data_IF_898857347087
#
_entry.id   IF_898857347087
#
_cell.length_a   1.000
_cell.length_b   1.000
_cell.length_c   1.000
_cell.angle_alpha   90.00
_cell.angle_beta   90.00
_cell.angle_gamma   90.00
#
_symmetry.space_group_name_H-M   'P 1'
#
loop_
_entity.id
_entity.type
_entity.pdbx_description
1 polymer ?
#
# COMPACT_ATOMS: atom_id res chain seq x y z
N UNK A 1 -44.45 44.75 44.55
CA UNK A 1 -44.39 43.98 42.91
C UNK A 1 -43.39 44.09 42.89
N UNK A 2 -42.05 43.68 43.88
CA UNK A 2 -40.62 43.17 43.74
C UNK A 2 -40.57 41.63 44.27
N UNK A 3 -41.48 40.76 44.80
CA UNK A 3 -41.82 39.50 45.73
C UNK A 3 -42.01 38.10 44.48
N UNK A 4 -42.28 38.57 42.90
CA UNK A 4 -42.24 37.89 42.56
C UNK A 4 -40.61 37.99 41.36
N UNK A 5 -39.98 38.63 40.96
CA UNK A 5 -39.18 39.01 40.57
C UNK A 5 -37.72 38.05 41.14
N UNK A 6 -37.34 37.87 43.00
CA UNK A 6 -36.72 37.59 43.62
C UNK A 6 -36.86 36.03 43.59
N UNK A 7 -38.41 35.80 43.50
CA UNK A 7 -38.94 34.27 43.34
C UNK A 7 -37.86 33.80 42.24
N UNK A 8 -38.22 34.19 40.79
CA UNK A 8 -37.85 34.16 39.44
C UNK A 8 -36.18 33.67 39.64
N UNK A 9 -35.28 34.54 40.54
CA UNK A 9 -33.81 34.84 40.56
C UNK A 9 -33.66 34.02 41.39
N UNK A 10 -34.50 33.27 42.40
CA UNK A 10 -33.85 32.30 43.00
C UNK A 10 -33.48 31.33 42.42
N UNK A 11 -34.65 30.67 41.76
CA UNK A 11 -35.24 29.38 40.73
C UNK A 11 -34.07 29.48 39.55
N UNK A 12 -33.91 30.47 39.06
CA UNK A 12 -32.60 30.98 37.88
C UNK A 12 -31.31 30.00 38.54
N UNK A 13 -31.17 30.64 39.94
CA UNK A 13 -29.69 30.02 40.66
C UNK A 13 -29.67 28.37 41.28
N UNK A 14 -31.13 27.67 41.60
CA UNK A 14 -31.19 26.47 41.54
C UNK A 14 -30.91 25.83 40.33
N UNK A 15 -31.64 26.53 39.23
CA UNK A 15 -31.47 25.21 37.65
C UNK A 15 -30.19 25.70 37.20
N UNK A 16 -28.95 26.79 37.53
CA UNK A 16 -27.77 26.76 37.43
C UNK A 16 -27.00 25.20 37.87
N UNK A 17 -26.86 24.93 39.45
CA UNK A 17 -26.75 23.58 39.26
C UNK A 17 -26.82 22.08 38.78
N UNK A 18 -28.06 22.15 38.23
CA UNK A 18 -29.12 21.50 37.46
C UNK A 18 -28.57 21.42 36.55
N UNK A 19 -28.15 22.67 35.52
CA UNK A 19 -27.52 22.73 34.37
C UNK A 19 -26.42 22.50 34.18
N UNK A 20 -25.50 22.54 34.97
CA UNK A 20 -23.77 22.40 35.27
C UNK A 20 -23.90 20.65 35.34
N UNK A 21 -24.78 20.17 36.47
CA UNK A 21 -24.81 18.67 36.36
C UNK A 21 -25.29 18.02 35.05
N UNK A 22 -26.24 18.47 34.21
CA UNK A 22 -26.65 18.01 32.93
C UNK A 22 -25.67 18.54 32.00
N UNK A 23 -24.97 18.98 31.79
CA UNK A 23 -23.47 19.46 31.00
C UNK A 23 -22.83 18.65 31.48
N UNK A 24 -22.24 17.98 32.67
CA UNK A 24 -21.05 17.20 32.91
C UNK A 24 -21.87 15.84 32.42
N UNK A 25 -23.08 15.70 32.72
CA UNK A 25 -23.41 13.84 32.34
C UNK A 25 -23.36 14.37 30.69
N UNK A 26 -23.51 15.13 29.98
CA UNK A 26 -23.15 15.59 28.40
C UNK A 26 -22.22 14.70 28.18
N UNK A 27 -21.59 15.78 28.43
CA UNK A 27 -19.39 15.87 28.47
C UNK A 27 -18.92 14.01 28.82
N UNK A 28 -19.60 13.41 29.77
CA UNK A 28 -19.10 12.14 30.05
C UNK A 28 -19.70 11.27 29.11
N UNK A 29 -20.98 11.43 28.59
CA UNK A 29 -21.74 10.68 27.41
C UNK A 29 -20.96 10.64 26.53
N UNK A 30 -20.55 11.92 25.97
CA UNK A 30 -20.19 12.66 24.94
C UNK A 30 -18.51 12.22 24.55
N UNK A 31 -18.08 12.20 26.05
CA UNK A 31 -16.63 11.62 25.85
C UNK A 31 -16.66 9.93 25.49
N UNK A 32 -17.77 9.05 26.25
CA UNK A 32 -18.06 7.97 26.07
C UNK A 32 -18.24 7.48 24.98
N UNK A 33 -18.93 8.01 23.77
CA UNK A 33 -19.11 7.84 22.57
C UNK A 33 -18.24 8.65 21.48
N UNK A 34 -17.49 9.24 21.24
CA UNK A 34 -16.34 9.74 21.30
C UNK A 34 -15.23 8.65 21.27
N UNK A 35 -14.88 8.05 22.68
CA UNK A 35 -14.06 6.59 22.55
C UNK A 35 -14.50 5.81 21.97
N UNK A 36 -15.95 5.40 21.75
CA UNK A 36 -16.41 4.13 20.94
C UNK A 36 -16.26 4.33 20.08
N UNK A 37 -16.07 5.28 19.39
CA UNK A 37 -15.80 5.53 17.51
C UNK A 37 -14.69 5.92 17.55
N UNK A 38 -13.43 5.92 18.25
CA UNK A 38 -11.90 6.24 17.53
C UNK A 38 -11.95 4.53 16.73
N UNK A 39 -12.29 3.85 16.67
CA UNK A 39 -11.83 2.52 15.93
C UNK A 39 -12.26 2.88 14.30
N UNK A 40 -11.03 2.39 13.55
CA UNK A 40 -11.00 2.64 12.08
C UNK A 40 -12.42 1.73 11.54
N UNK A 41 -13.32 2.52 10.83
CA UNK A 41 -14.42 2.19 9.84
C UNK A 41 -13.89 1.68 8.48
N UNK A 42 -14.85 1.23 7.91
CA UNK A 42 -14.21 0.54 6.35
C UNK A 42 -14.42 -0.37 6.07
N UNK A 43 -13.99 -1.19 6.95
CA UNK A 43 -13.25 -2.95 6.96
C UNK A 43 -14.43 -3.43 6.39
N UNK A 44 -14.48 -4.56 5.35
CA UNK A 44 -15.35 -5.60 4.69
C UNK A 44 -14.77 -6.48 4.09
N UNK A 45 -14.98 -7.81 4.16
CA UNK A 45 -14.96 -8.73 4.04
C UNK A 45 -15.81 -9.41 2.46
N UNK A 46 -15.41 -9.65 1.49
CA UNK A 46 -15.82 -9.96 -0.05
C UNK A 46 -15.38 -11.35 -0.32
N UNK A 47 -16.07 -12.09 -0.74
CA UNK A 47 -15.66 -12.69 -2.32
C UNK A 47 -14.91 -12.32 -2.82
N UNK A 48 -13.99 -13.18 -3.89
CA UNK A 48 -13.42 -12.85 -5.01
C UNK A 48 -14.70 -12.88 -5.89
N UNK A 49 -15.43 -12.10 -6.82
CA UNK A 49 -16.18 -12.28 -7.77
C UNK A 49 -16.04 -12.38 -8.86
N UNK A 50 -14.98 -12.49 -9.50
CA UNK A 50 -14.10 -12.88 -10.95
C UNK A 50 -13.78 -14.20 -10.50
N UNK A 51 -13.19 -15.23 -9.59
CA UNK A 51 -13.21 -16.38 -9.77
C UNK A 51 -13.20 -16.91 -7.77
N UNK A 52 -13.96 -17.28 -7.89
CA UNK A 52 -14.34 -18.12 -6.38
C UNK A 52 -13.65 -18.87 -5.58
N UNK A 53 -13.32 -18.97 -4.67
CA UNK A 53 -12.05 -19.87 -3.80
C UNK A 53 -10.93 -19.64 -4.51
N UNK A 54 -10.28 -19.04 -5.18
CA UNK A 54 -8.96 -18.88 -6.00
C UNK A 54 -7.93 -18.47 -4.77
N UNK A 55 -6.50 -18.38 -5.05
CA UNK A 55 -5.83 -18.09 -3.88
C UNK A 55 -5.16 -16.94 -5.28
N UNK A 56 -5.23 -15.25 -4.76
CA UNK A 56 -4.31 -14.62 -5.71
C UNK A 56 -3.01 -14.37 -5.46
N UNK A 57 -1.91 -14.61 -6.40
CA UNK A 57 -0.89 -14.61 -6.43
C UNK A 57 -0.23 -12.90 -6.61
N UNK A 58 -0.71 -12.42 -8.06
CA UNK A 58 0.11 -11.03 -7.95
C UNK A 58 -1.71 -9.70 -8.87
N UNK A 59 -1.75 -9.12 -8.39
CA UNK A 59 -2.52 -8.26 -8.85
C UNK A 59 -2.12 -6.68 -8.94
N UNK A 60 -2.61 -6.38 -10.14
CA UNK A 60 -2.56 -4.56 -10.68
C UNK A 60 -3.81 -4.02 -10.81
N UNK A 61 -4.36 -3.59 -9.91
CA UNK A 61 -5.25 -2.57 -9.66
C UNK A 61 -5.34 -1.56 -10.65
N UNK A 62 -6.36 -0.96 -11.27
CA UNK A 62 -6.84 0.49 -12.26
C UNK A 62 -7.65 0.90 -10.95
N UNK A 63 -8.38 1.50 -12.16
CA UNK A 63 -9.49 3.24 -11.37
C UNK A 63 -11.14 1.86 -11.83
N UNK A 64 -11.51 2.25 -10.55
CA UNK A 64 -13.07 1.59 -9.79
C UNK A 64 -13.40 0.32 -10.05
N UNK A 65 -12.31 -0.74 -9.92
CA UNK A 65 -11.68 -1.44 -9.46
C UNK A 65 -11.75 -2.57 -10.52
N UNK A 66 -11.72 -1.83 -11.95
CA UNK A 66 -10.51 -2.53 -12.59
C UNK A 66 -9.05 -3.22 -12.53
N UNK A 67 -9.10 -4.30 -12.62
CA UNK A 67 -8.04 -5.17 -12.56
C UNK A 67 -7.25 -6.12 -13.74
N UNK A 68 -5.85 -6.74 -13.70
CA UNK A 68 -5.40 -7.86 -13.71
C UNK A 68 -4.80 -8.49 -12.45
N UNK A 69 -5.46 -10.01 -12.80
CA UNK A 69 -5.08 -10.79 -11.19
C UNK A 69 -4.47 -12.31 -12.06
N UNK A 70 -3.15 -12.54 -11.74
CA UNK A 70 -3.04 -13.94 -11.43
C UNK A 70 -3.79 -14.31 -10.37
N UNK A 71 -4.60 -15.31 -10.81
CA UNK A 71 -5.20 -15.74 -9.79
C UNK A 71 -4.85 -18.04 -9.86
N UNK A 72 -4.82 -18.94 -8.57
CA UNK A 72 -4.60 -19.43 -8.84
C UNK A 72 -5.54 -20.54 -8.18
N UNK A 73 -6.30 -21.80 -8.61
CA UNK A 73 -6.97 -22.84 -8.39
C UNK A 73 -7.06 -24.05 -8.34
N UNK A 74 -7.86 -25.27 -8.47
CA UNK A 74 -7.30 -26.63 -8.21
C UNK A 74 -7.49 -26.59 -9.39
N UNK A 75 -7.57 -26.03 -10.93
CA UNK A 75 -7.67 -26.50 -11.92
C UNK A 75 -6.19 -25.91 -12.58
N UNK A 76 -5.45 -25.16 -11.99
CA UNK A 76 -4.37 -24.44 -12.48
C UNK A 76 -4.28 -22.42 -12.41
N UNK A 77 -3.83 -22.11 -13.06
CA UNK A 77 -3.06 -20.71 -12.80
C UNK A 77 -3.82 -20.04 -13.82
N UNK A 78 -4.37 -18.61 -13.85
CA UNK A 78 -5.19 -18.27 -14.32
C UNK A 78 -4.59 -16.80 -14.71
N UNK A 79 -4.62 -16.18 -15.60
CA UNK A 79 -4.28 -14.74 -15.95
C UNK A 79 -5.59 -14.08 -16.07
N UNK A 80 -6.28 -13.21 -15.91
CA UNK A 80 -7.83 -12.62 -16.57
C UNK A 80 -7.46 -11.34 -16.14
N UNK A 81 -8.35 -10.35 -16.79
CA UNK A 81 -8.27 -9.06 -16.78
C UNK A 81 -10.05 -9.15 -16.20
N UNK A 82 -10.88 -8.33 -15.14
CA UNK A 82 -11.85 -7.96 -14.57
C UNK A 82 -12.30 -6.31 -14.57
N UNK A 83 -13.16 -6.40 -15.57
CA UNK A 83 -13.84 -5.31 -15.65
C UNK A 83 -15.35 -5.11 -15.86
N UNK A 84 -15.82 -3.78 -15.40
CA UNK A 84 -17.73 -4.02 -15.43
C UNK A 84 -18.16 -5.38 -15.08
N UNK A 85 -17.83 -5.53 -13.94
CA UNK A 85 -18.13 -7.28 -13.13
C UNK A 85 -17.92 -7.99 -14.17
N UNK A 86 -17.39 -7.96 -15.36
CA UNK A 86 -17.20 -9.16 -16.23
C UNK A 86 -15.88 -9.54 -16.06
N UNK A 87 -15.13 -11.24 -15.99
CA UNK A 87 -13.90 -11.62 -16.06
C UNK A 87 -13.80 -12.29 -17.70
N UNK A 88 -12.47 -11.61 -18.13
CA UNK A 88 -12.41 -12.09 -19.31
C UNK A 88 -10.86 -13.07 -19.12
N UNK A 89 -10.92 -14.29 -19.41
CA UNK A 89 -9.72 -14.74 -19.15
C UNK A 89 -8.87 -14.45 -20.72
N UNK A 90 -7.13 -13.83 -19.92
CA UNK A 90 -6.30 -13.60 -20.89
C UNK A 90 -5.51 -15.13 -21.11
N UNK A 91 -5.56 -16.18 -19.96
CA UNK A 91 -4.48 -16.97 -19.72
C UNK A 91 -5.29 -18.11 -19.21
N UNK A 92 -5.41 -19.29 -20.22
CA UNK A 92 -6.57 -20.22 -19.36
C UNK A 92 -5.95 -21.50 -19.18
N UNK A 93 -5.87 -22.12 -17.68
CA UNK A 93 -4.78 -22.83 -17.43
C UNK A 93 -5.32 -24.57 -18.20
N UNK A 94 -6.61 -24.69 -18.68
CA UNK A 94 -7.18 -25.97 -19.82
C UNK A 94 -6.55 -25.64 -20.90
N UNK A 95 -6.02 -24.46 -21.30
CA UNK A 95 -5.45 -24.34 -22.73
C UNK A 95 -4.20 -24.18 -22.83
N UNK A 96 -3.78 -23.05 -21.73
CA UNK A 96 -2.10 -22.57 -21.76
C UNK A 96 -2.23 -22.48 -19.89
N UNK A 97 -1.18 -23.12 -19.64
CA UNK A 97 -0.40 -23.51 -18.33
C UNK A 97 0.23 -21.80 -18.81
N UNK A 98 0.87 -21.21 -19.09
CA UNK A 98 2.19 -20.29 -19.12
C UNK A 98 1.87 -18.87 -17.97
N UNK A 99 0.67 -19.10 -17.33
CA UNK A 99 0.33 -18.04 -16.09
C UNK A 99 1.26 -18.24 -15.10
N UNK A 100 1.37 -19.99 -15.16
CA UNK A 100 2.30 -20.44 -13.89
C UNK A 100 3.87 -19.52 -13.87
N UNK A 101 4.24 -19.11 -14.99
CA UNK A 101 5.11 -18.31 -14.98
C UNK A 101 5.50 -17.04 -14.69
N UNK A 102 4.11 -16.74 -14.32
CA UNK A 102 4.23 -14.76 -14.14
C UNK A 102 5.09 -14.89 -12.87
N UNK A 103 5.62 -13.63 -12.41
CA UNK A 103 6.46 -13.47 -11.43
C UNK A 103 6.08 -12.16 -10.75
N UNK A 104 5.56 -10.94 -12.16
CA UNK A 104 5.12 -9.61 -11.56
C UNK A 104 4.01 -9.35 -12.34
N UNK A 105 3.88 -8.51 -11.99
CA UNK A 105 2.84 -7.68 -12.91
C UNK A 105 2.68 -6.32 -12.62
N UNK A 106 3.58 -5.35 -13.51
CA UNK A 106 3.61 -3.61 -13.35
C UNK A 106 2.91 -2.74 -14.46
N UNK A 107 1.74 -1.80 -13.67
CA UNK A 107 1.94 -0.63 -14.40
C UNK A 107 2.46 0.09 -14.82
N UNK A 108 2.28 0.26 -15.98
CA UNK A 108 3.46 1.27 -16.90
C UNK A 108 2.70 2.64 -16.66
N UNK A 109 3.34 3.74 -17.35
CA UNK A 109 2.94 5.26 -17.26
C UNK A 109 1.96 5.34 -18.16
N UNK A 110 1.78 4.55 -19.26
CA UNK A 110 -0.01 4.57 -20.23
C UNK A 110 -0.73 3.83 -19.55
N UNK A 111 -0.89 3.55 -18.59
CA UNK A 111 -2.15 2.72 -17.55
C UNK A 111 -2.30 1.21 -18.17
N UNK A 112 -1.31 0.42 -19.30
CA UNK A 112 -1.33 -0.55 -19.61
C UNK A 112 -0.24 -1.66 -18.42
N UNK A 113 -0.77 -2.74 -18.39
CA UNK A 113 0.32 -4.11 -17.53
C UNK A 113 1.14 -4.49 -18.14
N UNK A 114 2.14 -4.63 -17.82
CA UNK A 114 3.47 -6.07 -18.28
C UNK A 114 3.61 -6.40 -17.22
N UNK A 115 4.12 -7.76 -17.42
CA UNK A 115 4.71 -8.96 -17.22
C UNK A 115 5.25 -10.38 -18.04
N UNK A 116 5.97 -10.69 -17.66
CA UNK A 116 6.50 -11.87 -18.50
C UNK A 116 6.14 -13.13 -18.52
N UNK A 117 6.23 -13.92 -19.42
CA UNK A 117 5.68 -15.91 -19.44
C UNK A 117 6.98 -16.02 -19.99
N UNK A 118 7.53 -15.70 -20.80
CA UNK A 118 8.93 -16.29 -21.71
C UNK A 118 9.94 -15.74 -21.67
N UNK A 119 11.43 -16.15 -21.43
CA UNK A 119 12.66 -15.60 -21.36
C UNK A 119 12.36 -14.87 -22.60
N UNK A 120 13.01 -13.56 -22.41
CA UNK A 120 13.60 -12.34 -22.98
C UNK A 120 12.42 -11.71 -23.96
N UNK A 121 11.02 -11.62 -23.09
CA UNK A 121 9.88 -11.12 -23.48
C UNK A 121 9.10 -10.38 -22.59
N UNK A 122 8.38 -9.76 -22.94
CA UNK A 122 7.75 -8.71 -22.11
C UNK A 122 6.50 -8.32 -22.72
N UNK A 123 4.90 -9.10 -22.03
CA UNK A 123 3.53 -9.06 -22.57
C UNK A 123 3.48 -7.86 -21.68
N UNK A 124 2.73 -7.18 -22.90
CA UNK A 124 1.93 -5.98 -22.53
C UNK A 124 0.17 -6.28 -22.41
N UNK A 125 -0.66 -6.11 -21.61
CA UNK A 125 -1.63 -5.76 -21.46
C UNK A 125 -2.29 -5.14 -21.61
N UNK A 126 -3.13 -4.25 -22.28
CA UNK A 126 -4.40 -3.72 -22.51
C UNK A 126 -5.89 -4.20 -22.70
N UNK A 127 -6.33 -4.02 -21.89
CA UNK A 127 -7.50 -4.55 -21.54
C UNK A 127 -8.02 -6.22 -21.79
N UNK A 128 -8.63 -6.79 -23.13
CA UNK A 128 -8.75 -8.40 -23.59
C UNK A 128 -7.21 -8.40 -24.51
N UNK A 129 -6.12 -6.87 -24.72
CA UNK A 129 -5.38 -7.39 -26.09
C UNK A 129 -4.09 -7.47 -25.52
N UNK A 130 -3.46 -8.58 -25.85
CA UNK A 130 -2.02 -9.07 -25.84
C UNK A 130 -1.38 -8.40 -26.90
N UNK A 131 0.01 -7.74 -26.21
CA UNK A 131 0.65 -7.18 -27.12
C UNK A 131 2.24 -7.88 -26.68
N UNK A 132 2.91 -8.94 -27.31
CA UNK A 132 4.72 -9.00 -27.22
C UNK A 132 5.63 -8.54 -27.90
N UNK A 133 6.83 -7.90 -26.33
CA UNK A 133 7.72 -7.43 -26.96
C UNK A 133 9.05 -7.99 -26.38
N UNK A 134 9.62 -8.89 -28.07
CA UNK A 134 10.44 -9.66 -28.14
C UNK A 134 11.89 -8.65 -28.07
N UNK A 135 12.51 -8.95 -26.88
CA UNK A 135 13.53 -8.64 -26.46
C UNK A 135 14.69 -9.05 -27.01
N UNK A 136 15.93 -8.71 -27.67
CA UNK A 136 17.25 -8.86 -28.46
C UNK A 136 18.03 -9.86 -27.10
N UNK A 137 18.45 -11.01 -28.40
CA UNK A 137 18.96 -12.26 -27.46
C UNK A 137 20.60 -12.18 -28.15
N UNK A 138 21.05 -11.41 -28.24
CA UNK A 138 22.31 -10.67 -28.66
C UNK A 138 23.25 -11.02 -27.53
N UNK A 139 22.91 -10.64 -26.55
CA UNK A 139 23.33 -10.34 -25.37
C UNK A 139 22.82 -11.33 -24.26
N UNK A 140 22.69 -12.60 -24.07
CA UNK A 140 21.95 -13.58 -23.58
C UNK A 140 20.69 -13.80 -23.52
N UNK A 141 20.33 -14.83 -23.12
CA UNK A 141 18.52 -15.26 -22.54
C UNK A 141 18.56 -15.33 -21.10
N UNK A 142 17.62 -14.49 -21.07
CA UNK A 142 17.12 -14.58 -19.25
C UNK A 142 15.54 -14.46 -19.18
N UNK A 143 15.17 -14.70 -17.46
CA UNK A 143 13.93 -14.72 -17.38
C UNK A 143 13.93 -12.39 -16.88
N UNK A 144 12.50 -12.00 -17.02
CA UNK A 144 12.36 -10.91 -15.99
C UNK A 144 11.89 -11.37 -14.69
N UNK A 145 12.27 -11.07 -13.60
CA UNK A 145 11.79 -11.07 -12.19
C UNK A 145 11.12 -9.55 -11.76
N UNK A 146 11.48 -8.72 -12.20
CA UNK A 146 10.49 -7.23 -11.76
C UNK A 146 10.97 -6.28 -13.13
N UNK A 147 10.09 -5.41 -13.51
CA UNK A 147 10.19 -4.17 -14.50
C UNK A 147 9.92 -2.86 -13.71
N UNK A 148 10.59 -1.65 -13.87
CA UNK A 148 9.93 -0.49 -13.82
C UNK A 148 10.54 0.64 -14.86
N UNK A 149 9.43 0.86 -15.67
CA UNK A 149 9.61 2.69 -16.71
C UNK A 149 10.20 3.73 -16.05
N UNK A 150 10.42 4.46 -16.70
CA UNK A 150 11.67 5.46 -16.28
C UNK A 150 10.55 6.77 -16.67
N UNK A 151 11.01 7.74 -15.12
CA UNK A 151 10.15 8.82 -15.02
C UNK A 151 9.93 9.67 -16.15
N UNK A 152 11.19 9.82 -16.88
CA UNK A 152 11.31 10.45 -18.08
C UNK A 152 10.26 10.17 -19.70
N UNK A 153 9.41 10.33 -19.78
CA UNK A 153 8.14 10.16 -20.74
C UNK A 153 8.83 10.21 -22.18
N UNK A 154 10.14 10.75 -22.38
CA UNK A 154 10.51 11.11 -23.53
C UNK A 154 11.58 9.85 -23.50
N UNK A 155 12.15 9.12 -22.87
CA UNK A 155 13.22 8.25 -22.94
C UNK A 155 12.68 6.89 -23.42
N UNK A 156 11.42 6.81 -23.06
CA UNK A 156 10.73 5.38 -23.00
C UNK A 156 11.79 3.79 -22.36
N UNK A 157 12.40 4.65 -21.77
CA UNK A 157 13.53 3.46 -21.31
C UNK A 157 12.85 2.27 -19.97
N UNK A 158 13.61 1.20 -19.77
CA UNK A 158 12.46 0.59 -18.81
C UNK A 158 13.90 0.01 -18.10
N UNK A 159 14.16 -0.67 -16.68
CA UNK A 159 15.27 -1.12 -15.85
C UNK A 159 13.96 -2.50 -15.19
N UNK A 160 14.90 -3.41 -15.98
CA UNK A 160 14.69 -4.71 -15.45
C UNK A 160 15.61 -5.04 -14.41
N UNK A 161 14.78 -5.94 -13.68
CA UNK A 161 15.36 -7.16 -12.54
C UNK A 161 15.30 -7.82 -14.10
N UNK A 162 16.55 -9.03 -13.83
CA UNK A 162 17.11 -10.48 -14.49
C UNK A 162 17.34 -11.35 -13.54
N UNK A 163 17.16 -12.36 -14.49
CA UNK A 163 17.81 -13.89 -13.44
C UNK A 163 18.52 -14.48 -14.84
N UNK A 164 20.08 -14.01 -14.78
CA UNK A 164 20.73 -14.76 -15.88
C UNK A 164 20.96 -16.14 -15.53
N UNK A 165 20.61 -16.71 -15.06
CA UNK A 165 21.48 -18.74 -14.71
C UNK A 165 21.79 -18.52 -13.32
N UNK A 166 22.79 -17.88 -13.55
CA UNK A 166 23.84 -17.96 -12.53
C UNK A 166 23.43 -16.67 -11.42
N UNK A 167 22.91 -15.41 -11.49
CA UNK A 167 22.84 -14.33 -10.92
C UNK A 167 21.81 -13.59 -11.35
N UNK A 168 20.78 -12.57 -10.35
CA UNK A 168 19.73 -11.68 -10.57
C UNK A 168 20.10 -10.63 -10.43
N UNK A 169 20.14 -9.55 -12.07
CA UNK A 169 21.12 -8.10 -11.75
C UNK A 169 20.19 -7.52 -12.71
N UNK A 170 20.63 -6.03 -13.26
CA UNK A 170 20.02 -5.58 -13.79
C UNK A 170 20.44 -5.55 -15.13
N UNK A 171 18.97 -4.45 -16.13
CA UNK A 171 18.99 -4.70 -17.57
C UNK A 171 18.32 -3.63 -17.89
N UNK A 172 18.74 -2.51 -18.43
CA UNK A 172 17.82 -1.34 -19.27
C UNK A 172 17.75 -1.84 -20.98
N UNK A 173 16.02 -1.55 -21.01
CA UNK A 173 15.73 -1.65 -22.21
C UNK A 173 15.51 -0.18 -22.93
N UNK A 174 15.37 -0.15 -24.21
CA UNK A 174 14.83 0.66 -24.71
C UNK A 174 13.37 0.19 -26.00
N UNK A 175 12.96 1.17 -25.93
CA UNK A 175 11.57 1.35 -26.91
C UNK A 175 11.93 0.27 -28.60
N UNK A 176 12.66 -0.71 -28.59
CA UNK A 176 12.99 -1.34 -29.50
C UNK A 176 12.99 -2.73 -29.30
N UNK A 177 12.93 -2.73 -28.12
CA UNK A 177 13.46 -4.41 -27.30
C UNK A 177 14.44 -4.40 -27.38
N UNK A 178 15.59 -3.37 -27.54
CA UNK A 178 17.20 -3.25 -27.98
C UNK A 178 17.82 -3.77 -26.12
N UNK A 179 18.18 -4.33 -25.27
CA UNK A 179 18.59 -4.72 -24.19
C UNK A 179 20.48 -3.83 -23.85
N UNK A 180 20.23 -3.39 -22.82
CA UNK A 180 21.95 -3.08 -22.23
C UNK A 180 22.41 -4.38 -21.92
N UNK A 181 23.87 -4.44 -21.89
CA UNK A 181 24.48 -5.25 -21.29
C UNK A 181 24.11 -5.43 -19.63
N UNK A 182 23.98 -6.74 -19.17
CA UNK A 182 24.13 -6.87 -17.45
C UNK A 182 24.57 -6.02 -17.13
N UNK A 183 24.28 -6.25 -16.05
CA UNK A 183 25.47 -5.56 -14.71
C UNK A 183 26.20 -6.51 -14.36
N UNK A 184 27.75 -5.78 -14.43
CA UNK A 184 28.74 -7.08 -14.20
C UNK A 184 29.07 -7.08 -13.14
N UNK A 185 28.69 -5.82 -11.80
CA UNK A 185 28.82 -6.10 -10.72
C UNK A 185 27.56 -6.35 -9.28
N UNK A 186 27.60 -7.94 -9.87
CA UNK A 186 26.49 -8.56 -8.94
C UNK A 186 27.60 -8.83 -7.58
N UNK A 187 26.41 -8.20 -6.36
CA UNK A 187 26.96 -8.08 -5.17
C UNK A 187 26.54 -9.41 -4.30
N UNK A 188 26.07 -10.46 -5.25
CA UNK A 188 25.55 -11.76 -4.58
C UNK A 188 24.22 -10.95 -3.69
N UNK A 189 23.49 -10.07 -4.24
CA UNK A 189 22.31 -9.84 -3.87
C UNK A 189 21.13 -10.13 -4.99
N UNK A 190 19.68 -11.24 -4.19
CA UNK A 190 18.74 -11.78 -5.17
C UNK A 190 18.11 -10.36 -5.03
N UNK A 191 18.40 -9.48 -6.26
CA UNK A 191 17.23 -8.64 -6.01
C UNK A 191 15.75 -8.83 -6.69
N UNK A 192 14.73 -8.17 -6.27
CA UNK A 192 13.26 -8.61 -6.29
C UNK A 192 12.21 -7.90 -6.75
N UNK A 193 12.50 -6.43 -5.88
CA UNK A 193 12.07 -5.38 -6.31
C UNK A 193 12.80 -4.12 -7.11
N UNK A 194 12.16 -3.23 -8.00
CA UNK A 194 12.05 -2.24 -8.68
C UNK A 194 11.53 -1.37 -9.12
N UNK A 195 11.10 0.00 -8.82
CA UNK A 195 11.32 1.63 -8.65
C UNK A 195 11.43 2.05 -9.38
N UNK A 196 11.17 3.12 -10.36
CA UNK A 196 11.78 4.69 -10.80
C UNK A 196 11.78 5.34 -9.75
N UNK A 197 12.56 6.36 -9.46
CA UNK A 197 13.00 7.15 -8.62
C UNK A 197 13.06 8.67 -9.28
N UNK A 198 13.86 8.97 -10.46
CA UNK A 198 14.02 9.99 -10.76
C UNK A 198 14.08 9.61 -12.33
N UNK A 199 14.62 10.53 -13.10
CA UNK A 199 15.28 10.44 -14.75
C UNK A 199 16.25 9.71 -14.70
N UNK A 200 16.14 8.77 -15.18
CA UNK A 200 17.42 7.63 -15.59
C UNK A 200 18.13 7.23 -13.97
N UNK A 201 17.48 7.26 -12.85
CA UNK A 201 17.63 6.41 -11.51
C UNK A 201 16.01 5.87 -10.92
N UNK A 202 16.80 5.20 -10.47
CA UNK A 202 16.17 4.10 -10.00
C UNK A 202 16.51 3.13 -8.13
N UNK A 203 15.73 2.71 -7.40
CA UNK A 203 15.68 2.16 -6.30
C UNK A 203 15.52 0.75 -6.49
N UNK A 204 15.94 -0.10 -6.19
CA UNK A 204 15.83 -1.89 -5.69
C UNK A 204 15.98 -2.30 -4.60
N UNK A 205 15.36 -3.35 -3.96
CA UNK A 205 14.91 -3.95 -3.41
C UNK A 205 15.85 -5.65 -3.19
N UNK A 206 16.33 -6.24 -2.37
CA UNK A 206 17.04 -7.41 -2.75
C UNK A 206 16.95 -8.07 -1.66
N UNK A 207 17.71 -9.49 -1.23
CA UNK A 207 17.73 -9.94 0.07
C UNK A 207 19.33 -10.61 -0.44
N UNK A 208 20.46 -10.84 0.55
CA UNK A 208 21.53 -11.36 0.69
C UNK A 208 21.74 -12.97 1.58
N UNK A 209 21.55 -13.85 0.98
CA UNK A 209 22.31 -14.98 1.82
C UNK A 209 23.24 -15.36 1.70
N UNK A 210 23.43 -15.05 3.19
CA UNK A 210 25.21 -15.36 3.48
C UNK A 210 25.09 -16.96 3.61
N UNK A 211 25.76 -18.31 3.16
CA UNK A 211 26.19 -19.61 3.04
C UNK A 211 27.46 -19.42 3.22
N UNK A 212 27.38 -19.42 4.62
CA UNK A 212 28.70 -19.81 5.39
C UNK A 212 30.31 -19.54 4.55
N UNK A 213 30.47 -18.75 5.16
CA UNK A 213 32.06 -18.97 4.69
C UNK A 213 33.06 -18.44 6.26
N UNK A 214 31.98 -18.24 7.40
CA UNK A 214 32.93 -17.54 8.79
C UNK A 214 32.90 -19.12 9.82
N UNK A 215 33.79 -19.17 10.55
CA UNK A 215 34.00 -20.32 11.87
C UNK A 215 32.69 -20.56 12.21
N UNK A 216 32.12 -19.69 12.22
CA UNK A 216 31.07 -19.51 13.35
C UNK A 216 29.41 -19.70 12.95
N UNK A 217 28.84 -19.79 11.73
CA UNK A 217 27.64 -19.68 11.10
C UNK A 217 26.63 -20.82 10.80
N UNK A 218 26.00 -21.56 11.26
CA UNK A 218 25.08 -22.48 11.55
C UNK A 218 24.57 -22.66 10.03
N UNK A 219 25.20 -23.78 8.46
CA UNK A 219 24.68 -23.72 7.29
C UNK A 219 23.15 -24.40 7.15
N UNK A 220 22.23 -24.66 8.91
CA UNK A 220 21.49 -24.85 8.79
C UNK A 220 20.11 -23.46 9.40
N UNK A 221 20.46 -22.53 9.23
CA UNK A 221 19.99 -21.17 9.30
C UNK A 221 20.81 -20.23 8.72
N UNK A 222 20.54 -19.86 7.87
CA UNK A 222 21.49 -18.93 6.86
C UNK A 222 20.94 -17.46 6.97
N UNK A 223 21.81 -16.89 6.82
CA UNK A 223 21.57 -15.06 7.82
C UNK A 223 20.84 -14.77 6.24
N UNK A 224 19.75 -14.09 6.26
CA UNK A 224 19.25 -13.74 5.50
C UNK A 224 19.14 -11.75 5.68
N UNK A 225 20.00 -10.98 4.63
CA UNK A 225 19.87 -9.23 4.68
C UNK A 225 19.46 -8.97 3.81
N UNK A 226 18.47 -8.21 3.99
CA UNK A 226 17.54 -7.35 3.58
C UNK A 226 18.82 -5.98 3.39
N UNK A 227 18.64 -5.51 1.31
CA UNK A 227 19.29 -4.59 0.95
C UNK A 227 18.50 -3.99 -0.18
N UNK A 228 19.31 -2.28 -0.07
CA UNK A 228 18.46 -1.56 -1.00
C UNK A 228 19.62 -1.05 -1.91
N UNK A 229 19.62 -1.26 -3.25
CA UNK A 229 20.48 -0.68 -4.56
C UNK A 229 19.53 1.11 -4.90
N UNK A 230 20.85 2.03 -5.09
CA UNK A 230 20.36 3.03 -5.83
C UNK A 230 21.32 2.41 -7.16
N UNK A 231 20.39 2.90 -8.46
CA UNK A 231 21.16 1.96 -9.54
C UNK A 231 20.68 3.20 -10.80
N UNK A 232 21.64 3.93 -11.59
CA UNK A 232 21.79 4.54 -12.41
C UNK A 232 21.78 4.12 -13.83
N UNK A 233 21.37 4.71 -14.66
CA UNK A 233 20.94 4.27 -16.22
C UNK A 233 20.59 5.03 -16.63
N UNK A 234 21.25 5.84 -17.80
CA UNK A 234 21.27 6.89 -18.52
C UNK A 234 20.68 6.35 -20.10
N UNK A 235 20.51 5.50 -20.25
CA UNK A 235 19.73 4.71 -21.82
C UNK A 235 20.82 4.23 -22.56
N UNK A 236 21.05 3.42 -23.85
CA UNK A 236 21.58 2.68 -24.61
C UNK A 236 21.98 1.58 -24.19
N UNK A 237 23.16 1.21 -24.74
CA UNK A 237 23.52 -0.54 -24.50
C UNK A 237 24.60 -0.14 -23.46
N UNK A 238 25.32 0.60 -22.60
CA UNK A 238 25.84 0.19 -22.08
C UNK A 238 24.96 0.06 -20.73
N UNK A 239 25.83 -0.71 -19.59
CA UNK A 239 25.21 -1.90 -18.33
C UNK A 239 24.67 -0.81 -17.49
N UNK A 240 23.64 -1.04 -16.90
CA UNK A 240 23.28 -0.27 -15.28
C UNK A 240 24.29 -0.39 -14.24
N UNK A 241 24.14 0.92 -14.16
CA UNK A 241 25.32 1.15 -12.62
C UNK A 241 24.68 0.89 -11.16
N UNK A 242 24.81 0.19 -10.32
CA UNK A 242 24.65 0.13 -8.69
C UNK A 242 25.54 1.32 -8.21
N UNK A 243 24.94 2.64 -8.14
CA UNK A 243 25.70 3.52 -7.36
C UNK A 243 26.32 3.51 -6.07
N UNK A 244 24.83 3.59 -4.76
CA UNK A 244 25.04 3.12 -3.87
C UNK A 244 24.12 1.91 -3.19
N UNK A 245 25.13 1.36 -2.39
CA UNK A 245 24.23 0.16 -1.75
C UNK A 245 23.89 0.28 0.03
N UNK A 246 22.67 -0.14 0.49
CA UNK A 246 22.55 0.20 1.87
C UNK A 246 21.82 -1.37 2.65
N UNK A 247 22.69 -1.80 3.49
CA UNK A 247 22.33 -2.98 3.99
C UNK A 247 21.21 -2.25 5.19
N UNK A 248 19.80 -3.08 4.95
CA UNK A 248 19.14 -3.44 6.42
C UNK A 248 19.81 -4.24 7.59
N UNK A 249 18.84 -4.07 8.77
CA UNK A 249 19.64 -5.23 9.86
C UNK A 249 18.64 -6.25 9.54
N UNK A 250 17.97 -5.99 9.36
CA UNK A 250 16.79 -7.59 9.39
C UNK A 250 15.57 -7.52 8.42
N UNK A 251 14.98 -8.26 8.75
CA UNK A 251 13.53 -8.64 7.77
C UNK A 251 13.58 -8.82 6.55
N UNK A 252 12.43 -8.51 5.43
CA UNK A 252 12.18 -8.60 3.87
C UNK A 252 11.53 -7.19 3.57
N UNK A 253 12.17 -6.56 2.80
CA UNK A 253 10.85 -5.71 2.29
C UNK A 253 9.82 -6.49 1.48
N UNK A 254 9.09 -5.48 1.44
CA UNK A 254 7.32 -6.52 0.75
C UNK A 254 6.66 -4.89 -0.30
N UNK A 255 7.09 -3.93 -0.28
CA UNK A 255 6.47 -3.02 -0.55
C UNK A 255 7.13 -1.93 -0.89
N UNK A 256 7.33 -1.10 -1.62
CA UNK A 256 8.03 0.17 -2.52
C UNK A 256 6.91 1.21 -2.80
N UNK A 257 7.02 2.41 -1.79
CA UNK A 257 5.27 3.40 -2.36
C UNK A 257 6.37 4.70 -3.14
N UNK A 258 6.51 5.36 -3.82
CA UNK A 258 6.89 6.65 -4.15
C UNK A 258 6.06 7.71 -3.65
N UNK A 259 6.30 8.70 -2.89
CA UNK A 259 5.54 9.97 -2.10
C UNK A 259 6.35 10.81 -2.65
N UNK A 260 6.41 11.50 -4.14
CA UNK A 260 6.87 12.45 -4.79
C UNK A 260 7.87 12.42 -4.55
N UNK A 261 9.12 12.78 -3.72
CA UNK A 261 10.66 13.02 -3.98
C UNK A 261 11.06 11.83 -2.57
N UNK A 262 10.03 11.11 -2.09
CA UNK A 262 10.59 9.93 -1.10
C UNK A 262 9.88 8.97 -1.56
N UNK A 263 10.74 8.18 -1.33
CA UNK A 263 10.27 6.36 -1.22
C UNK A 263 10.07 6.20 -0.09
N UNK A 264 8.83 5.13 0.48
CA UNK A 264 8.63 4.50 1.26
C UNK A 264 8.71 2.52 1.27
N UNK A 265 10.10 2.37 1.76
CA UNK A 265 10.29 0.64 1.64
C UNK A 265 9.83 -0.24 2.89
N UNK A 266 8.63 -0.71 2.66
CA UNK A 266 8.44 -1.00 3.82
C UNK A 266 8.65 -2.51 3.96
N UNK A 267 9.00 -3.05 5.28
CA UNK A 267 9.29 -4.40 5.39
C UNK A 267 8.86 -4.99 6.63
N UNK A 268 8.85 -6.33 6.87
CA UNK A 268 8.32 -7.19 7.71
C UNK A 268 8.78 -6.66 9.71
N UNK A 269 10.33 -6.18 9.79
CA UNK A 269 10.71 -5.78 10.59
C UNK A 269 11.18 -4.29 10.94
N UNK A 270 11.22 -3.61 9.59
CA UNK A 270 11.39 -1.74 9.71
C UNK A 270 10.74 -1.49 8.70
N UNK A 271 10.37 -0.75 8.56
CA UNK A 271 10.34 0.56 7.31
C UNK A 271 11.55 1.36 7.26
N UNK A 272 11.62 1.85 5.38
CA UNK A 272 12.82 2.84 5.32
C UNK A 272 12.39 3.77 4.51
N UNK A 273 12.63 4.83 4.77
CA UNK A 273 12.01 6.05 4.03
C UNK A 273 13.32 6.95 3.53
N UNK A 274 13.39 6.64 1.97
CA UNK A 274 14.79 7.13 1.29
C UNK A 274 14.23 8.43 0.68
N UNK A 275 15.05 9.48 1.10
CA UNK A 275 14.50 11.00 0.03
C UNK A 275 15.44 10.79 -0.99
N UNK A 276 14.98 10.99 -2.42
CA UNK A 276 15.77 11.21 -3.65
C UNK A 276 16.75 12.55 -3.58
N UNK A 277 16.35 13.49 -2.94
CA UNK A 277 16.72 14.98 -2.92
C UNK A 277 18.23 15.01 -2.33
N UNK A 278 18.44 13.95 -1.30
CA UNK A 278 19.23 14.30 -0.55
C UNK A 278 20.16 12.92 -0.51
N UNK A 279 19.83 11.72 -1.14
CA UNK A 279 19.63 10.53 -1.03
C UNK A 279 20.29 9.70 0.54
N UNK A 280 19.18 9.90 1.12
CA UNK A 280 19.55 9.81 2.58
C UNK A 280 18.35 8.29 2.75
N UNK A 281 18.84 8.07 3.54
CA UNK A 281 18.05 7.09 4.43
C UNK A 281 17.57 7.67 5.52
N UNK A 282 16.49 7.48 6.01
CA UNK A 282 15.66 7.21 7.67
C UNK A 282 15.40 5.86 7.67
N UNK A 283 15.72 5.69 8.27
CA UNK A 283 15.17 3.96 9.25
C UNK A 283 13.39 4.06 10.74
N UNK A 284 12.74 3.63 10.04
CA UNK A 284 11.33 3.53 10.68
C UNK A 284 11.10 2.60 11.45
N UNK A 285 10.70 2.22 13.12
CA UNK A 285 10.14 1.07 13.46
C UNK A 285 8.85 0.43 13.13
N UNK A 286 8.58 1.00 11.86
CA UNK A 286 6.68 0.66 11.71
C UNK A 286 7.40 -0.68 10.72
N UNK A 287 6.55 -1.69 11.23
CA UNK A 287 6.55 -2.97 10.65
C UNK A 287 5.18 -3.23 10.22
N UNK A 288 5.42 -3.91 8.96
CA UNK A 288 4.07 -4.37 8.26
C UNK A 288 4.15 -5.87 7.61
N UNK A 289 2.86 -6.40 7.41
CA UNK A 289 2.84 -7.40 6.57
C UNK A 289 2.39 -6.60 5.04
N UNK A 290 2.13 -5.85 4.88
CA UNK A 290 1.35 -4.96 3.56
C UNK A 290 1.38 -3.35 3.99
N UNK A 291 1.97 -2.66 3.25
CA UNK A 291 1.69 -1.40 3.26
C UNK A 291 1.40 -1.11 2.02
N UNK A 292 0.22 -0.11 1.57
CA UNK A 292 -0.73 0.47 0.26
C UNK A 292 -0.83 1.66 -0.06
N UNK A 293 -0.32 2.24 -0.58
CA UNK A 293 -0.67 4.06 -1.50
C UNK A 293 -2.25 4.13 -1.12
N UNK A 294 -2.35 4.95 -0.13
CA UNK A 294 -4.12 5.50 -0.54
C UNK A 294 -3.96 6.88 -0.83
N UNK A 295 -5.13 7.91 -1.22
CA UNK A 295 -5.02 9.27 -1.43
C UNK A 295 -4.47 10.17 -0.95
N UNK A 296 -4.13 11.27 -1.11
CA UNK A 296 -3.70 12.79 -0.60
C UNK A 296 -2.35 12.45 0.30
N UNK A 297 -1.00 11.50 -0.49
CA UNK A 297 0.23 11.16 0.22
C UNK A 297 0.05 10.47 1.32
N UNK A 298 -0.84 9.51 1.45
CA UNK A 298 -1.11 8.47 2.96
C UNK A 298 -0.52 7.06 2.76
N UNK A 299 -0.12 6.74 3.38
CA UNK A 299 0.28 5.61 3.29
C UNK A 299 -0.02 3.92 4.29
N UNK A 300 -0.98 3.37 4.19
CA UNK A 300 -1.39 2.41 5.12
C UNK A 300 -0.97 0.92 5.47
N UNK A 301 -0.08 1.22 6.70
CA UNK A 301 0.27 -0.37 7.24
C UNK A 301 -0.40 -1.37 7.86
N UNK A 302 -0.45 -2.08 7.64
CA UNK A 302 -1.24 -3.35 7.66
C UNK A 302 -0.54 -4.78 8.71
N UNK A 303 -0.61 -4.74 9.33
CA UNK A 303 -0.02 -5.97 10.22
C UNK A 303 -0.62 -7.34 9.67
N UNK A 304 0.19 -8.15 10.43
CA UNK A 304 -0.43 -9.96 10.39
C UNK A 304 -1.78 -10.25 10.67
N UNK A 305 -2.41 -10.96 10.55
CA UNK A 305 -3.55 -11.61 11.11
C UNK A 305 -3.67 -11.32 12.44
N UNK A 306 -5.01 -11.57 12.82
CA UNK A 306 -4.95 -10.76 14.64
C UNK A 306 -4.77 -9.55 14.92
N UNK A 307 -3.87 -8.46 14.11
CA UNK A 307 -3.41 -7.45 14.57
C UNK A 307 -4.57 -7.02 15.01
N UNK A 308 -4.68 -5.67 15.77
CA UNK A 308 -5.61 -4.59 16.34
C UNK A 308 -5.56 -3.34 16.37
N UNK A 309 -4.58 -3.13 15.50
CA UNK A 309 -4.17 -1.60 14.94
C UNK A 309 -4.17 -1.63 13.24
N UNK A 310 -3.96 -0.56 12.71
CA UNK A 310 -3.10 0.11 11.29
C UNK A 310 -2.40 1.07 11.60
N UNK A 311 -1.39 1.54 10.85
CA UNK A 311 -0.45 2.37 11.24
C UNK A 311 -1.30 3.85 9.68
N UNK A 312 -0.86 5.02 10.16
CA UNK A 312 -1.51 5.66 9.37
C UNK A 312 -0.17 6.57 8.93
N UNK A 313 0.54 6.86 7.61
CA UNK A 313 1.30 7.22 7.75
C UNK A 313 1.60 8.39 6.85
N UNK A 314 2.06 9.70 7.12
CA UNK A 314 2.03 10.45 5.83
C UNK A 314 3.78 11.41 6.53
N UNK A 315 3.89 12.48 5.45
CA UNK A 315 5.15 13.45 5.50
C UNK A 315 5.09 14.28 6.67
N UNK A 316 4.30 14.49 7.18
CA UNK A 316 4.22 15.06 8.86
C UNK A 316 4.21 13.93 10.29
N UNK A 317 4.39 13.05 10.17
CA UNK A 317 4.25 11.81 10.98
C UNK A 317 3.03 10.76 10.92
N UNK A 318 3.09 9.74 12.07
CA UNK A 318 2.19 8.36 11.93
C UNK A 318 1.30 8.57 12.92
N UNK A 319 0.25 7.63 12.59
CA UNK A 319 -0.73 7.46 13.55
C UNK A 319 -1.16 6.12 13.89
N UNK A 320 -0.90 5.54 14.94
CA UNK A 320 -2.08 4.35 14.99
C UNK A 320 -3.06 4.24 15.46
N UNK A 321 -3.55 3.77 14.45
CA UNK A 321 -5.39 3.71 14.54
C UNK A 321 -5.68 2.03 15.12
N UNK A 322 -6.81 2.14 16.12
CA UNK A 322 -7.38 0.35 16.86
C UNK A 322 -8.08 0.30 15.59
N UNK A 323 -8.56 -1.09 15.34
CA UNK A 323 -9.26 -1.62 13.86
C UNK A 323 -10.32 -1.82 15.08
N UNK A 324 -11.91 -2.01 14.64
CA UNK A 324 -13.42 -2.30 15.31
C UNK A 324 -13.09 -3.86 15.59
N UNK A 325 -12.50 -4.91 14.24
CA UNK A 325 -12.19 -6.07 14.72
C UNK A 325 -10.57 -6.83 14.41
N UNK A 326 -9.87 -7.42 15.39
CA UNK A 326 -8.76 -7.99 14.66
C UNK A 326 -8.78 -8.14 13.16
N UNK A 327 -7.43 -8.20 12.30
CA UNK A 327 -7.35 -8.47 11.04
C UNK A 327 -8.09 -9.79 10.60
N UNK A 328 -8.21 -10.18 9.93
CA UNK A 328 -9.07 -11.47 9.68
C UNK A 328 -8.37 -12.60 8.77
N UNK A 329 -7.49 -11.84 8.07
CA UNK A 329 -6.67 -12.29 7.06
C UNK A 329 -5.30 -12.16 7.12
N UNK A 330 -4.14 -13.49 6.36
CA UNK A 330 -2.87 -12.78 6.34
C UNK A 330 -3.04 -12.63 4.96
N UNK A 331 -2.54 -10.99 4.67
CA UNK A 331 -2.58 -10.49 3.56
C UNK A 331 -1.33 -11.02 2.35
N UNK A 332 -1.35 -11.63 1.75
CA UNK A 332 -0.42 -12.66 0.35
C UNK A 332 -0.07 -11.24 -0.68
N UNK A 333 -1.32 -10.29 -1.30
CA UNK A 333 -1.49 -9.60 -2.39
C UNK A 333 -2.42 -8.61 -2.24
N UNK A 334 -2.00 -7.24 -2.74
CA UNK A 334 -2.85 -6.11 -2.67
C UNK A 334 -2.51 -5.03 -3.93
N UNK A 335 -3.47 -4.19 -3.66
CA UNK A 335 -3.68 -3.22 -4.39
C UNK A 335 -4.47 -1.65 -3.92
N UNK A 336 -4.80 -1.05 -5.05
CA UNK A 336 -5.94 -0.19 -4.42
C UNK A 336 -6.29 0.76 -5.76
N UNK A 337 -7.40 0.74 -5.58
CA UNK A 337 -8.21 1.68 -6.56
C UNK A 337 -9.32 2.57 -6.30
N UNK A 338 -9.40 3.84 -6.61
CA UNK A 338 -10.04 4.68 -6.39
C UNK A 338 -9.61 5.25 -4.88
N UNK A 339 -10.89 4.81 -3.79
CA UNK A 339 -10.78 5.34 -2.41
C UNK A 339 -10.99 3.87 -1.60
N UNK A 340 -10.51 2.76 -2.12
CA UNK A 340 -10.65 1.42 -1.48
C UNK A 340 -9.52 0.29 -1.91
N UNK A 341 -8.74 0.25 -0.72
CA UNK A 341 -7.87 -0.70 -0.47
C UNK A 341 -8.30 -2.51 -0.84
N UNK A 342 -7.66 -2.73 -1.36
CA UNK A 342 -7.53 -4.82 -1.59
C UNK A 342 -7.10 -5.49 -1.10
N UNK A 343 -7.10 -6.22 0.24
CA UNK A 343 -6.18 -7.25 0.73
C UNK A 343 -6.73 -8.75 0.02
N UNK A 344 -5.46 -9.26 -0.53
CA UNK A 344 -6.28 -10.59 -0.63
C UNK A 344 -4.97 -11.40 -0.20
N UNK A 345 -5.68 -12.81 0.35
CA UNK A 345 -4.97 -13.67 1.05
C UNK A 345 -5.98 -14.71 1.55
N UNK A 346 -5.35 -15.46 2.70
CA UNK A 346 -6.09 -16.48 3.94
C UNK A 346 -6.76 -15.83 4.84
N UNK A 347 -8.00 -17.04 5.58
CA UNK A 347 -8.14 -16.53 7.05
C UNK A 347 -7.56 -17.69 7.61
N UNK A 348 -7.99 -17.34 8.77
CA UNK A 348 -7.40 -18.74 9.85
C UNK A 348 -7.91 -20.20 9.69
N UNK A 349 -8.96 -20.03 8.82
CA UNK A 349 -9.49 -21.84 8.50
C UNK A 349 -8.63 -22.23 7.04
N UNK A 350 -8.19 -21.25 6.50
CA UNK A 350 -7.47 -21.48 5.25
C UNK A 350 -7.82 -21.26 4.11
N UNK A 351 -9.35 -20.67 4.08
CA UNK A 351 -9.96 -20.13 3.08
C UNK A 351 -10.15 -18.96 2.70
N UNK A 352 -9.31 -18.65 1.06
CA UNK A 352 -9.15 -17.46 0.20
C UNK A 352 -10.13 -16.20 0.46
N UNK A 353 -9.87 -15.26 0.72
CA UNK A 353 -10.72 -14.06 1.28
C UNK A 353 -9.76 -12.42 1.00
N UNK A 354 -11.06 -11.52 0.29
CA UNK A 354 -10.60 -10.39 0.33
C UNK A 354 -10.74 -9.58 1.68
N UNK A 355 -10.31 -9.10 2.09
CA UNK A 355 -10.54 -7.64 2.98
C UNK A 355 -10.15 -6.11 1.89
N UNK A 356 -11.53 -5.66 2.03
CA UNK A 356 -11.41 -4.45 1.71
C UNK A 356 -11.75 -3.22 2.71
N UNK A 357 -11.06 -2.31 2.12
CA UNK A 357 -10.56 -0.63 3.32
C UNK A 357 -11.38 0.02 2.53
N UNK A 358 -12.42 0.82 2.51
CA UNK A 358 -12.51 1.94 1.82
C UNK A 358 -11.93 3.21 3.42
N UNK A 359 -11.22 4.12 2.87
CA UNK A 359 -10.43 4.75 3.60
C UNK A 359 -10.97 5.69 3.67
N UNK A 360 -11.96 6.48 3.05
CA UNK A 360 -12.97 7.37 2.88
C UNK A 360 -13.87 7.94 3.90
N UNK A 361 -14.29 6.67 4.28
CA UNK A 361 -14.75 6.63 5.35
C UNK A 361 -14.39 7.24 6.85
N UNK A 362 -13.48 7.19 6.56
CA UNK A 362 -12.16 7.41 7.99
C UNK A 362 -12.31 8.89 8.33
N UNK A 363 -12.83 9.60 9.12
CA UNK A 363 -12.70 10.74 9.09
C UNK A 363 -14.10 11.81 8.60
N UNK A 364 -15.26 11.03 7.88
CA UNK A 364 -16.43 11.30 6.90
C UNK A 364 -17.46 11.47 7.98
N UNK A 365 -18.12 12.99 8.16
CA UNK A 365 -19.14 12.87 8.97
C UNK A 365 -20.18 11.89 9.09
N UNK A 366 -20.02 11.32 8.07
CA UNK A 366 -21.10 9.84 7.72
C UNK A 366 -20.61 8.57 8.59
N UNK A 367 -18.97 8.67 9.29
CA UNK A 367 -18.43 7.68 10.22
C UNK A 367 -19.15 8.39 11.46
N UNK A 368 -19.22 6.93 12.49
CA UNK A 368 -19.91 7.47 13.42
C UNK A 368 -18.97 8.21 14.43
N UNK A 369 -17.68 8.76 14.33
CA UNK A 369 -16.88 10.03 15.01
C UNK A 369 -17.77 11.31 14.60
N UNK A 370 -17.13 11.01 12.93
CA UNK A 370 -17.46 12.11 12.45
C UNK A 370 -19.12 13.11 12.64
N UNK A 371 -20.21 12.27 12.73
CA UNK A 371 -21.31 12.51 13.33
C UNK A 371 -21.66 12.77 14.56
N UNK A 372 -20.81 12.37 15.41
CA UNK A 372 -20.64 12.07 16.83
C UNK A 372 -20.06 13.65 17.24
N UNK A 373 -18.84 14.01 16.75
CA UNK A 373 -17.94 15.25 16.78
C UNK A 373 -18.85 16.74 15.95
N UNK A 374 -20.09 16.13 14.76
CA UNK A 374 -20.75 17.45 14.33
C UNK A 374 -21.42 17.67 15.47
N UNK A 375 -22.55 16.61 16.12
CA UNK A 375 -23.68 16.56 16.65
C UNK A 375 -22.85 17.78 18.11
N UNK A 376 -21.99 17.00 18.52
CA UNK A 376 -21.56 18.13 19.30
C UNK A 376 -20.95 19.49 19.61
N UNK A 377 -20.47 19.89 18.31
CA UNK A 377 -20.47 20.75 18.06
C UNK A 377 -21.55 21.89 17.85
N UNK A 378 -22.69 20.85 17.32
CA UNK A 378 -23.98 21.65 17.31
C UNK A 378 -24.65 22.05 17.97
N UNK A 379 -24.79 21.18 18.77
CA UNK A 379 -25.24 21.46 20.28
C UNK A 379 -24.92 22.60 21.13
N UNK A 380 -23.50 22.56 21.43
CA UNK A 380 -22.53 23.21 22.00
C UNK A 380 -22.85 24.50 21.63
N UNK A 381 -23.10 24.84 19.89
CA UNK A 381 -23.45 25.80 19.50
C UNK A 381 -24.15 26.82 19.72
N UNK A 382 -25.77 25.78 19.87
CA UNK A 382 -26.57 26.16 20.16
C UNK A 382 -26.46 26.45 21.80
N UNK A 383 -26.55 25.84 22.85
CA UNK A 383 -26.19 26.19 23.99
C UNK A 383 -25.42 27.47 24.50
N UNK A 384 -24.21 27.65 23.48
CA UNK A 384 -23.97 29.52 23.54
C UNK A 384 -24.31 30.34 23.01
N UNK A 385 -25.10 29.83 21.88
CA UNK A 385 -25.85 31.08 21.45
C UNK A 385 -27.23 31.06 22.37
N UNK A 386 -27.86 30.61 22.91
CA UNK A 386 -28.46 30.86 23.52
C UNK A 386 -28.00 31.72 24.86
N UNK A 387 -26.83 31.44 25.80
CA UNK A 387 -26.38 31.46 26.59
C UNK A 387 -25.71 33.20 26.55
N UNK A 388 -25.21 33.38 25.43
CA UNK A 388 -25.14 34.58 24.41
C UNK A 388 -26.17 35.73 24.38
N UNK A 389 -27.25 35.14 23.96
CA UNK A 389 -28.85 35.89 23.71
C UNK A 389 -29.29 36.21 25.23
N UNK A 390 -28.92 35.21 26.21
CA UNK A 390 -29.53 35.43 27.58
C UNK A 390 -28.89 36.78 28.06
N UNK A 391 -27.60 36.48 27.87
CA UNK A 391 -26.38 37.74 28.21
C UNK A 391 -26.73 39.06 27.51
N UNK A 392 -27.17 39.52 26.54
CA UNK A 392 -27.31 40.48 25.58
C UNK A 392 -28.77 41.18 25.97
N UNK A 393 -29.35 40.24 26.62
CA UNK A 393 -30.98 40.66 26.99
C UNK A 393 -30.70 41.19 28.63
N UNK A 394 -29.91 40.63 29.13
CA UNK A 394 -29.81 40.71 30.63
C UNK A 394 -29.00 42.41 30.80
N UNK A 395 -28.04 42.81 29.78
CA UNK A 395 -27.51 44.13 29.66
C UNK A 395 -28.25 45.09 28.91
N UNK A 396 -29.36 44.77 28.06
CA UNK A 396 -30.01 45.43 28.13
C UNK A 396 -31.24 46.30 28.85
N UNK A 397 -31.25 45.67 30.27
CA UNK A 397 -32.03 45.78 30.98
C UNK A 397 -31.01 46.69 32.23
#
# INVERSE_FOLDING_TARGET
MAKGWRRFLEEESEHQWLAISLFFVFIIIGAFAIHGTSKLTGMDIVKNAALEDSRVLDISYQNDGDHYSVSHTTEGTYLYHYYDDERTDIINPSTDSSASDIRFMTELNDGTVATSIEENSILILDGSTMSNLSLDTDRGTFKIIDLSENLNEQSNSMLLITDEGDNITFRGITNNGVTSSPMPNNVGVEWQKIEALSDDEWIATGIQISSSSGQNDNPASPEIKPFIGHIIWTGGFTAPMLNDMYPAPSGEFHSMIRMGDEMVIAGTTQTTIFDSNDLTFEHSTITSSAAIKGDCGVVWFFGSINSDSVIKWTKDGHEVIDLQHKLPIEIESHGSSSNIIYMHGMNSNGDNKILTFDYSSYGSIESGRGFLNFSFILIFSIIFAVMGWNIIERMKL
#
